data_IF_679335341688
#
_entry.id   IF_679335341688
#
_cell.length_a   1.000
_cell.length_b   1.000
_cell.length_c   1.000
_cell.angle_alpha   90.00
_cell.angle_beta   90.00
_cell.angle_gamma   90.00
#
_symmetry.space_group_name_H-M   'P 1'
#
loop_
_entity.id
_entity.type
_entity.pdbx_description
1 polymer ?
#
# COMPACT_ATOMS: atom_id res chain seq x y z
N UNK A 1 15.97 -6.37 8.16
CA UNK A 1 15.40 -5.16 9.13
C UNK A 1 14.21 -5.01 8.82
N UNK A 2 13.05 -4.71 9.46
CA UNK A 2 11.89 -4.43 9.46
C UNK A 2 11.62 -3.22 7.87
N UNK A 3 10.29 -3.88 7.13
CA UNK A 3 10.41 -2.83 6.03
C UNK A 3 9.93 -1.21 6.53
N UNK A 4 10.24 -0.90 5.63
CA UNK A 4 10.19 1.25 5.54
C UNK A 4 8.67 0.98 5.11
N UNK A 5 7.98 2.15 5.33
CA UNK A 5 6.51 2.32 5.40
C UNK A 5 6.58 2.14 3.46
N UNK A 6 7.24 3.22 3.04
CA UNK A 6 7.35 2.84 1.47
C UNK A 6 7.22 1.28 1.24
N UNK A 7 8.05 0.59 1.32
CA UNK A 7 7.75 -1.08 1.69
C UNK A 7 7.25 -1.40 1.60
N UNK A 8 6.50 -1.57 2.49
CA UNK A 8 4.45 -1.54 3.11
C UNK A 8 3.75 -1.23 2.12
N UNK A 9 3.79 -0.22 1.71
CA UNK A 9 2.95 0.74 1.13
C UNK A 9 2.72 -0.37 -0.59
N UNK A 10 3.83 -0.08 -1.32
CA UNK A 10 4.32 -0.84 -2.60
C UNK A 10 3.77 -2.42 -2.35
N UNK A 11 4.42 -3.17 -1.14
CA UNK A 11 4.16 -4.40 -1.18
C UNK A 11 2.53 -5.02 -1.52
N UNK A 12 1.58 -3.72 -0.33
CA UNK A 12 0.11 -3.65 -0.83
C UNK A 12 -0.34 -3.54 -2.43
N UNK A 13 0.55 -2.39 -2.73
CA UNK A 13 0.14 -1.96 -4.29
C UNK A 13 0.55 -3.43 -5.03
N UNK A 14 1.69 -3.93 -4.71
CA UNK A 14 1.91 -5.32 -5.97
C UNK A 14 1.15 -6.05 -5.55
N UNK A 15 0.91 -6.03 -4.09
CA UNK A 15 -0.51 -8.04 -3.77
C UNK A 15 -1.24 -7.33 -5.08
N UNK A 16 -1.92 -6.38 -4.54
CA UNK A 16 -3.39 -6.19 -5.46
C UNK A 16 -3.53 -6.25 -6.92
N UNK A 17 -1.96 -4.96 -7.61
CA UNK A 17 -2.03 -5.53 -9.18
C UNK A 17 -1.91 -7.07 -9.05
N UNK A 18 -1.35 -8.00 -8.83
CA UNK A 18 -1.00 -9.45 -9.02
C UNK A 18 -2.52 -10.20 -9.14
N UNK A 19 -3.09 -9.74 -8.36
CA UNK A 19 -4.63 -10.52 -8.00
C UNK A 19 -5.85 -9.49 -9.17
N UNK A 20 -5.63 -8.47 -9.47
CA UNK A 20 -6.27 -8.20 -10.76
C UNK A 20 -5.54 -8.56 -11.80
N UNK A 21 -4.52 -9.11 -12.24
CA UNK A 21 -3.93 -9.64 -13.83
C UNK A 21 -4.23 -9.20 -14.51
N UNK A 22 -4.67 -7.93 -14.96
CA UNK A 22 -4.50 -7.05 -15.96
C UNK A 22 -3.44 -7.37 -17.01
N UNK A 23 -4.33 -7.26 -18.57
CA UNK A 23 -3.69 -7.41 -19.85
C UNK A 23 -3.92 -6.28 -20.55
N UNK A 24 -4.26 -5.24 -20.71
CA UNK A 24 -4.24 -4.37 -21.51
C UNK A 24 -3.63 -3.07 -20.55
N UNK A 25 -3.28 -1.92 -20.62
CA UNK A 25 -2.57 -0.52 -20.17
C UNK A 25 -4.18 -0.35 -19.57
N UNK A 26 -5.08 0.29 -20.13
CA UNK A 26 -6.37 0.20 -19.75
C UNK A 26 -6.44 -0.06 -17.97
N UNK A 27 -6.85 -1.33 -18.09
CA UNK A 27 -7.21 -2.17 -17.08
C UNK A 27 -5.67 -1.80 -15.98
N UNK A 28 -4.60 -1.66 -16.34
CA UNK A 28 -3.66 -1.71 -15.25
C UNK A 28 -3.63 -0.45 -14.51
N UNK A 29 -4.20 0.49 -15.28
CA UNK A 29 -4.13 1.83 -14.89
C UNK A 29 -5.54 2.07 -13.92
N UNK A 30 -6.78 1.22 -14.40
CA UNK A 30 -7.67 1.15 -13.16
C UNK A 30 -7.12 0.08 -12.09
N UNK A 31 -6.48 -0.99 -11.96
CA UNK A 31 -6.17 -1.42 -10.98
C UNK A 31 -5.52 -0.79 -10.13
N UNK A 32 -4.05 0.11 -10.70
CA UNK A 32 -3.63 1.22 -10.02
C UNK A 32 -4.75 1.89 -9.14
N UNK A 33 -5.12 2.51 -10.12
CA UNK A 33 -6.17 3.80 -9.54
C UNK A 33 -6.89 2.88 -7.75
N UNK A 34 -7.65 1.15 -8.22
CA UNK A 34 -8.65 0.89 -7.54
C UNK A 34 -7.80 0.70 -6.24
N UNK A 35 -6.54 0.29 -6.62
CA UNK A 35 -5.51 -0.52 -5.52
C UNK A 35 -4.70 0.45 -4.23
N UNK A 36 -4.61 1.21 -5.51
CA UNK A 36 -4.57 3.01 -4.02
C UNK A 36 -5.69 3.47 -3.38
N UNK A 37 -6.89 3.43 -3.63
CA UNK A 37 -7.81 3.58 -3.09
C UNK A 37 -7.95 2.55 -1.76
N UNK A 38 -7.66 1.42 -1.96
CA UNK A 38 -7.44 0.23 -0.51
C UNK A 38 -6.53 1.01 0.42
N UNK A 39 -5.96 1.76 0.08
CA UNK A 39 -4.30 1.90 1.07
C UNK A 39 -4.87 3.21 1.92
N UNK A 40 -5.78 2.80 3.05
CA UNK A 40 -6.21 3.69 3.84
C UNK A 40 -5.46 4.34 5.10
N UNK A 41 -6.35 5.41 6.02
CA UNK A 41 -5.35 6.16 7.19
C UNK A 41 -4.36 5.19 7.85
N UNK A 42 -5.45 4.13 8.46
CA UNK A 42 -4.98 3.12 9.46
C UNK A 42 -3.61 2.39 8.44
N UNK A 43 -4.02 1.44 7.19
CA UNK A 43 -2.62 1.25 6.75
C UNK A 43 -1.32 1.63 6.57
N UNK A 44 -1.75 3.35 6.32
CA UNK A 44 -0.43 4.22 6.46
C UNK A 44 0.37 4.32 8.06
N UNK A 45 -0.86 4.58 9.28
CA UNK A 45 -0.24 4.61 10.25
C UNK A 45 0.76 3.36 10.71
N UNK A 46 -0.13 2.20 10.30
CA UNK A 46 0.62 0.97 10.68
C UNK A 46 1.83 0.77 9.79
N UNK A 47 1.90 1.13 8.63
CA UNK A 47 3.56 1.02 8.27
C UNK A 47 4.74 2.05 8.61
N UNK A 48 3.87 2.96 9.29
CA UNK A 48 4.91 3.62 9.75
C UNK A 48 5.36 3.37 11.32
N UNK A 49 4.70 3.09 11.63
CA UNK A 49 4.59 2.18 13.21
C UNK A 49 5.76 0.91 13.16
N UNK A 50 4.99 -0.09 12.08
CA UNK A 50 5.99 -0.82 11.47
C UNK A 50 7.84 -0.60 11.13
N UNK A 51 7.85 0.25 10.67
CA UNK A 51 9.33 0.73 10.39
C UNK A 51 9.65 1.71 11.29
N UNK A 52 8.99 1.75 12.70
CA UNK A 52 9.42 2.29 14.09
C UNK A 52 9.51 3.49 13.76
N UNK A 53 8.86 4.00 12.91
CA UNK A 53 8.50 5.39 13.30
C UNK A 53 7.91 6.17 14.46
N UNK A 54 7.89 7.12 15.15
CA UNK A 54 6.91 7.45 16.21
C UNK A 54 5.82 8.37 15.19
N UNK A 55 4.09 7.31 15.56
CA UNK A 55 3.06 8.25 14.67
C UNK A 55 2.35 8.65 15.92
N UNK A 56 2.02 10.08 15.67
CA UNK A 56 1.76 11.15 17.06
C UNK A 56 -0.16 10.93 16.77
N UNK A 57 -0.60 10.49 18.17
CA UNK A 57 -1.80 10.11 18.06
C UNK A 57 -2.20 8.99 18.58
N UNK A 58 -0.96 7.84 17.70
CA UNK A 58 -1.12 6.67 18.72
C UNK A 58 -1.15 6.44 20.14
N UNK A 59 -2.00 6.68 20.56
CA UNK A 59 -1.74 5.92 22.62
C UNK A 59 -2.78 4.73 23.03
#
# INVERSE_FOLDING_TARGET
GAKTPKEEAFSKLKAALKKAAARTKEALLDAIREALATITAEDADGYFAHGGYKVPGQY
#
